data_IF_238569994456
#
_entry.id   IF_238569994456
#
_cell.length_a   1.000
_cell.length_b   1.000
_cell.length_c   1.000
_cell.angle_alpha   90.00
_cell.angle_beta   90.00
_cell.angle_gamma   90.00
#
_symmetry.space_group_name_H-M   'P 1'
#
loop_
_entity.id
_entity.type
_entity.pdbx_description
1 polymer ?
#
# COMPACT_ATOMS: atom_id res chain seq x y z
N UNK A 1 -2.25 14.19 -8.53
CA UNK A 1 -2.41 12.55 -8.98
C UNK A 1 -3.01 12.78 -9.80
N UNK A 2 -2.86 13.87 -10.71
CA UNK A 2 -3.31 13.78 -12.24
C UNK A 2 -2.47 12.70 -12.79
N UNK A 3 -3.27 12.37 -14.07
CA UNK A 3 -2.35 11.23 -14.64
C UNK A 3 -1.54 9.74 -14.12
N UNK A 4 -1.85 10.02 -12.90
CA UNK A 4 -1.55 8.34 -11.97
C UNK A 4 -2.73 7.90 -12.21
N UNK A 5 -4.35 8.70 -11.31
CA UNK A 5 -5.54 8.06 -11.43
C UNK A 5 -6.44 9.26 -11.93
N UNK A 6 -6.40 9.21 -13.45
CA UNK A 6 -7.81 9.94 -14.06
C UNK A 6 -9.01 10.03 -13.86
N UNK A 7 -9.54 8.73 -13.18
CA UNK A 7 -10.49 8.81 -12.76
C UNK A 7 -10.91 9.29 -11.16
N UNK A 8 -10.03 9.77 -10.36
CA UNK A 8 -9.67 10.42 -8.79
C UNK A 8 -9.86 11.71 -9.74
N UNK A 9 -10.48 13.01 -8.81
CA UNK A 9 -10.44 13.77 -8.63
C UNK A 9 -9.51 14.64 -7.95
N UNK A 10 -8.75 15.80 -8.21
CA UNK A 10 -7.17 16.18 -7.77
C UNK A 10 -6.73 16.38 -6.92
N UNK A 11 -8.08 16.99 -5.69
CA UNK A 11 -7.86 17.05 -4.33
C UNK A 11 -8.36 16.26 -3.69
N UNK A 12 -8.67 14.73 -3.96
CA UNK A 12 -9.66 13.55 -3.33
C UNK A 12 -8.75 13.22 -2.39
N UNK A 13 -8.69 13.00 -1.33
CA UNK A 13 -8.08 11.65 -0.24
C UNK A 13 -7.88 10.23 -1.39
N UNK A 14 -6.60 9.92 -0.97
CA UNK A 14 -6.82 8.45 -1.65
C UNK A 14 -6.17 7.61 -0.54
N UNK A 15 -6.63 6.08 -0.08
CA UNK A 15 -6.06 5.74 0.79
C UNK A 15 -5.99 4.01 0.42
N UNK A 16 -5.48 3.79 0.47
CA UNK A 16 -4.96 2.16 0.85
C UNK A 16 -4.56 1.05 2.13
N UNK A 17 -5.18 0.57 1.73
CA UNK A 17 -6.01 -0.43 2.71
C UNK A 17 -5.51 -1.91 2.51
N UNK A 18 -5.81 -2.79 3.50
CA UNK A 18 -5.82 -3.89 3.25
C UNK A 18 -7.20 -5.08 3.54
N UNK A 19 -7.65 -5.61 2.56
CA UNK A 19 -8.82 -6.04 2.51
C UNK A 19 -8.76 -7.98 3.29
N UNK A 20 -8.58 -7.82 4.85
CA UNK A 20 -8.49 -8.38 5.74
C UNK A 20 -9.28 -9.79 5.76
N UNK A 21 -8.48 -10.96 4.80
CA UNK A 21 -9.21 -12.28 4.21
C UNK A 21 -9.23 -12.77 5.26
N UNK A 22 -10.42 -14.13 5.24
CA UNK A 22 -10.96 -14.37 6.12
C UNK A 22 -11.19 -14.37 7.58
N UNK A 23 -11.19 -13.00 7.72
CA UNK A 23 -11.49 -12.24 9.28
C UNK A 23 -12.57 -11.73 9.40
N UNK A 24 -14.10 -12.05 8.66
CA UNK A 24 -15.25 -11.96 8.63
C UNK A 24 -16.06 -13.04 8.34
N UNK A 25 -17.33 -12.92 8.55
CA UNK A 25 -18.05 -13.71 7.67
C UNK A 25 -18.37 -13.20 6.19
N UNK A 26 -17.74 -12.13 6.07
CA UNK A 26 -17.46 -11.60 4.35
C UNK A 26 -16.86 -12.12 3.22
N UNK A 27 -16.07 -12.30 4.24
CA UNK A 27 -14.55 -12.35 3.78
C UNK A 27 -13.93 -14.23 3.87
N UNK A 28 -14.86 -14.76 4.28
CA UNK A 28 -14.71 -16.06 4.72
C UNK A 28 -13.85 -17.05 3.31
N UNK A 29 -13.11 -17.62 3.43
CA UNK A 29 -12.20 -18.25 2.08
C UNK A 29 -11.83 -17.14 1.21
N UNK A 30 -11.49 -16.00 1.86
CA UNK A 30 -10.73 -14.70 0.98
C UNK A 30 -9.11 -14.87 1.36
N UNK A 31 -7.67 -14.55 0.38
CA UNK A 31 -7.05 -13.96 1.09
C UNK A 31 -6.98 -12.08 1.14
N UNK A 32 -6.16 -12.11 2.19
CA UNK A 32 -5.63 -10.88 2.19
C UNK A 32 -5.16 -10.14 0.95
N UNK A 33 -5.25 -8.84 0.45
CA UNK A 33 -4.69 -8.37 -0.74
C UNK A 33 -5.22 -6.88 -0.49
N UNK A 34 -4.23 -6.11 -0.92
CA UNK A 34 -4.12 -4.38 -0.94
C UNK A 34 -5.35 -4.10 -1.79
N UNK A 35 -5.87 -2.91 -1.26
CA UNK A 35 -6.99 -2.33 -2.10
C UNK A 35 -6.61 -0.39 -2.10
N UNK A 36 -7.32 0.01 -3.11
CA UNK A 36 -7.31 1.76 -2.85
C UNK A 36 -8.85 2.13 -3.54
N UNK A 37 -8.95 3.05 -2.60
CA UNK A 37 -10.27 3.66 -2.33
C UNK A 37 -9.91 5.30 -2.17
N UNK A 38 -10.46 6.06 -2.68
CA UNK A 38 -10.93 7.81 -2.66
C UNK A 38 -12.09 8.67 -2.32
N UNK A 39 -12.04 9.09 -1.69
CA UNK A 39 -13.13 10.10 -1.19
C UNK A 39 -13.03 12.00 -1.62
N UNK A 40 -13.66 12.54 -2.33
CA UNK A 40 -13.90 14.06 -1.70
C UNK A 40 -14.43 14.55 -0.60
N UNK A 41 -15.00 14.14 0.27
CA UNK A 41 -15.47 14.38 1.95
C UNK A 41 -14.54 14.01 3.01
N UNK A 42 -14.02 12.68 2.94
CA UNK A 42 -13.21 12.01 3.88
C UNK A 42 -14.29 11.00 4.52
N UNK A 43 -15.60 10.90 4.22
CA UNK A 43 -16.55 10.37 5.04
C UNK A 43 -17.46 9.25 4.11
N UNK A 44 -17.27 9.65 2.30
CA UNK A 44 -18.13 8.64 1.64
C UNK A 44 -16.51 7.94 0.65
N UNK A 45 -16.24 7.34 0.69
CA UNK A 45 -15.74 6.41 0.00
C UNK A 45 -15.89 5.64 -1.18
N UNK A 46 -15.09 5.64 -2.97
CA UNK A 46 -15.40 5.05 -3.94
C UNK A 46 -13.91 4.03 -3.41
N UNK A 47 -14.51 2.79 -3.96
CA UNK A 47 -13.73 2.15 -4.25
C UNK A 47 -12.93 1.74 -6.09
N UNK A 48 -11.30 1.87 -5.91
CA UNK A 48 -11.03 1.39 -7.14
C UNK A 48 -10.67 -0.07 -7.26
N UNK A 49 -10.87 -1.02 -6.77
CA UNK A 49 -10.92 -2.53 -6.10
C UNK A 49 -8.82 -2.82 -5.79
N UNK A 50 -8.76 -3.91 -5.91
CA UNK A 50 -7.45 -4.46 -6.27
C UNK A 50 -6.84 -3.92 -6.75
N UNK A 51 -5.03 -3.53 -6.26
CA UNK A 51 -4.11 -3.35 -6.51
C UNK A 51 -3.22 -4.37 -6.23
N UNK A 52 -3.11 -4.81 -5.40
CA UNK A 52 -1.81 -5.84 -4.78
C UNK A 52 -2.53 -7.36 -4.85
N UNK A 53 -2.44 -8.26 -5.43
CA UNK A 53 -3.15 -9.52 -4.73
C UNK A 53 -2.04 -10.12 -3.66
N UNK A 54 -2.73 -10.69 -2.95
CA UNK A 54 -1.98 -11.82 -2.01
C UNK A 54 -0.61 -12.02 -1.97
N UNK A 55 0.53 -11.80 -1.63
CA UNK A 55 1.93 -12.09 -2.27
C UNK A 55 2.11 -13.42 -1.55
N UNK A 56 1.63 -13.77 0.23
CA UNK A 56 2.00 -14.52 0.77
C UNK A 56 1.07 -14.80 1.91
N UNK A 57 1.32 -15.16 3.41
CA UNK A 57 -0.06 -15.61 4.26
C UNK A 57 -0.79 -14.15 4.49
N UNK A 58 0.18 -13.25 5.34
CA UNK A 58 0.02 -11.95 6.14
C UNK A 58 0.10 -10.58 5.42
N UNK A 59 0.21 -10.28 4.59
CA UNK A 59 0.67 -9.33 3.57
C UNK A 59 -0.70 -8.24 3.86
N UNK A 60 -0.09 -6.93 4.97
CA UNK A 60 -0.87 -6.40 4.42
C UNK A 60 -0.61 -4.62 5.64
N UNK A 61 -1.17 -3.96 6.02
CA UNK A 61 0.17 -2.60 6.36
C UNK A 61 0.62 -2.05 5.52
N UNK A 62 0.06 -1.35 4.55
CA UNK A 62 0.36 -0.63 2.73
C UNK A 62 0.78 0.49 3.51
N UNK A 63 2.24 1.11 3.22
CA UNK A 63 2.37 2.50 3.65
C UNK A 63 3.13 3.25 1.78
N UNK A 64 2.21 4.08 1.57
CA UNK A 64 2.64 4.74 0.35
C UNK A 64 3.26 5.89 0.18
N UNK A 65 4.20 6.30 -0.26
CA UNK A 65 4.97 7.20 -0.40
C UNK A 65 5.27 7.74 -2.06
N UNK A 66 5.31 9.28 -2.21
CA UNK A 66 5.99 9.50 -3.80
C UNK A 66 7.24 10.02 -2.96
N UNK A 67 7.86 9.73 -4.03
CA UNK A 67 9.24 9.40 -4.23
C UNK A 67 9.71 10.62 -5.47
N UNK A 68 10.15 11.69 -5.71
CA UNK A 68 10.54 12.47 -6.81
C UNK A 68 8.99 12.91 -7.45
N UNK A 69 9.21 13.02 -9.03
CA UNK A 69 7.80 13.41 -9.29
C UNK A 69 7.16 12.45 -10.27
N UNK A 70 8.16 11.20 -10.24
CA UNK A 70 7.15 10.03 -11.21
C UNK A 70 7.27 8.32 -10.90
N UNK A 71 7.73 8.51 -9.35
CA UNK A 71 7.57 7.23 -8.56
C UNK A 71 7.11 7.23 -7.25
N UNK A 72 6.50 6.08 -7.17
CA UNK A 72 5.26 5.96 -6.07
C UNK A 72 6.15 4.40 -5.29
N UNK A 73 6.66 4.82 -3.98
CA UNK A 73 6.77 3.33 -2.96
C UNK A 73 6.05 3.09 -2.51
N UNK A 74 5.68 1.86 -1.91
CA UNK A 74 5.13 1.10 -1.03
C UNK A 74 5.64 0.60 -0.21
N UNK A 75 5.70 -0.01 1.54
CA UNK A 75 6.20 -0.86 2.20
C UNK A 75 5.00 -1.65 2.56
N UNK A 76 5.02 -2.70 2.79
CA UNK A 76 3.97 -3.63 3.12
C UNK A 76 4.45 -4.53 3.84
N UNK A 77 4.39 -5.15 5.20
CA UNK A 77 4.34 -6.07 5.96
C UNK A 77 4.09 -7.28 5.01
N UNK A 78 4.98 -8.33 4.87
CA UNK A 78 4.85 -9.97 4.17
C UNK A 78 4.14 -10.71 4.97
N UNK A 79 5.23 -11.15 5.61
CA UNK A 79 5.02 -12.01 6.68
C UNK A 79 5.85 -12.46 7.92
N UNK A 80 5.80 -12.85 9.11
CA UNK A 80 7.37 -12.85 9.80
C UNK A 80 7.88 -11.63 10.21
N UNK A 81 9.00 -11.70 9.55
CA UNK A 81 9.89 -10.43 10.18
C UNK A 81 9.97 -9.99 8.63
N UNK A 82 9.87 -10.50 7.18
CA UNK A 82 9.59 -9.98 6.37
C UNK A 82 8.96 -8.79 5.94
N UNK A 83 9.32 -8.04 4.93
CA UNK A 83 8.95 -6.62 4.31
C UNK A 83 9.18 -6.51 3.11
N UNK A 84 8.50 -6.02 1.92
CA UNK A 84 8.15 -5.95 0.92
C UNK A 84 8.25 -4.23 0.34
N UNK A 85 9.66 -3.93 -0.52
CA UNK A 85 9.24 -2.78 -1.33
C UNK A 85 8.72 -2.95 -2.47
N UNK A 86 7.63 -2.68 -2.66
CA UNK A 86 7.47 -1.84 -4.09
C UNK A 86 7.23 -1.06 -4.59
N UNK A 87 7.23 -0.46 -6.18
CA UNK A 87 7.42 0.58 -6.71
C UNK A 87 6.03 0.74 -7.77
N UNK A 88 5.72 1.82 -7.97
CA UNK A 88 4.63 1.97 -9.21
C UNK A 88 4.97 3.00 -10.11
N UNK A 89 4.66 3.29 -11.13
CA UNK A 89 4.50 4.62 -11.80
C UNK A 89 2.71 5.57 -11.98
N UNK A 90 2.07 4.08 -11.28
CA UNK A 90 0.89 4.96 -11.90
C UNK A 90 -0.12 4.23 -10.50
N UNK A 91 0.71 4.24 -9.15
CA UNK A 91 -0.16 4.12 -7.89
C UNK A 91 -1.40 3.04 -8.20
N UNK A 92 -1.42 2.16 -9.28
CA UNK A 92 -2.22 1.14 -9.58
C UNK A 92 -1.47 -0.36 -9.73
N UNK A 93 -0.36 -0.50 -10.14
CA UNK A 93 0.53 -1.77 -11.15
C UNK A 93 1.77 -0.85 -10.46
N UNK A 94 2.06 -1.81 -9.19
CA UNK A 94 2.79 -2.70 -8.31
C UNK A 94 3.57 -3.50 -8.57
N UNK A 95 5.05 -3.33 -8.61
CA UNK A 95 5.98 -4.33 -8.55
C UNK A 95 7.31 -4.67 -7.31
N UNK A 96 7.36 -5.51 -6.83
CA UNK A 96 8.25 -5.62 -5.68
C UNK A 96 9.65 -6.01 -6.42
N UNK A 97 10.25 -5.04 -5.68
CA UNK A 97 11.61 -4.37 -6.05
C UNK A 97 12.76 -5.00 -4.90
N UNK A 98 12.02 -4.87 -3.85
CA UNK A 98 13.31 -5.59 -2.45
C UNK A 98 12.34 -6.20 -1.28
N UNK A 99 13.10 -7.52 -1.09
CA UNK A 99 12.43 -7.77 0.42
C UNK A 99 13.03 -7.54 1.44
N UNK A 100 13.04 -7.34 2.63
CA UNK A 100 13.95 -6.86 4.09
C UNK A 100 13.19 -7.75 4.83
N UNK A 101 13.98 -8.49 5.59
CA UNK A 101 14.34 -9.26 6.64
C UNK A 101 14.61 -8.57 8.13
N UNK A 102 13.39 -7.94 8.71
CA UNK A 102 14.49 -7.17 10.23
C UNK A 102 14.06 -7.89 11.30
N UNK A 103 14.54 -8.67 12.15
CA UNK A 103 14.70 -9.45 13.10
C UNK A 103 14.10 -8.57 14.21
N UNK A 104 12.74 -9.47 15.12
CA UNK A 104 12.09 -9.12 16.07
C UNK A 104 10.90 -7.64 15.66
N UNK A 105 10.92 -7.01 14.43
CA UNK A 105 10.12 -6.75 14.23
C UNK A 105 8.81 -7.70 13.06
N UNK A 106 7.73 -6.80 13.07
CA UNK A 106 6.75 -7.26 12.04
C UNK A 106 5.54 -6.25 12.42
N UNK A 107 4.75 -6.51 11.24
CA UNK A 107 3.31 -5.49 11.13
C UNK A 107 3.55 -4.12 11.27
N UNK A 108 2.70 -3.61 10.42
CA UNK A 108 3.06 -1.85 10.37
C UNK A 108 4.48 -1.36 10.04
N UNK A 109 4.76 -1.40 8.80
CA UNK A 109 6.24 -0.84 8.38
C UNK A 109 5.94 0.64 8.29
N UNK A 110 6.46 1.81 8.41
CA UNK A 110 6.68 2.76 8.07
C UNK A 110 7.90 2.94 6.69
N UNK A 111 7.98 4.01 6.08
CA UNK A 111 9.06 4.62 5.03
C UNK A 111 9.47 6.04 5.21
N UNK A 112 10.22 6.53 5.85
CA UNK A 112 10.34 8.05 5.57
C UNK A 112 12.04 8.63 5.11
N UNK A 113 11.61 9.62 4.36
CA UNK A 113 12.85 9.99 3.96
C UNK A 113 13.57 10.89 5.00
N UNK A 114 14.61 10.77 5.40
CA UNK A 114 15.66 11.98 6.12
C UNK A 114 16.81 12.26 5.44
N UNK A 115 16.67 13.59 5.99
CA UNK A 115 16.76 14.67 5.46
C UNK A 115 18.33 14.60 6.79
N UNK A 116 19.89 14.76 6.43
CA UNK A 116 20.25 15.24 7.45
C UNK A 116 21.22 16.00 7.25
N UNK A 117 21.84 17.36 7.63
CA UNK A 117 22.64 18.08 7.82
C UNK A 117 24.07 17.64 8.08
N UNK A 118 24.48 16.41 8.43
CA UNK A 118 25.90 16.02 8.25
C UNK A 118 26.15 14.81 7.83
N UNK A 119 27.21 14.57 7.57
CA UNK A 119 27.75 13.76 6.16
C UNK A 119 29.10 13.25 7.06
#
# INVERSE_FOLDING_TARGET
MRGELPEVPEDALVVYYTCAGNRSVWSRGKKMCQKIAWSEDGTHFQTLGEILPNQIFENRDPKVYRFGQKHWFMVLFLDGHEFGIFVSDNMKDWRQTQSLVIPEAWECPDLVRLSTKYR
#
